data_IF_673068344478
#
_entry.id   IF_673068344478
#
_cell.length_a   1.000
_cell.length_b   1.000
_cell.length_c   1.000
_cell.angle_alpha   90.00
_cell.angle_beta   90.00
_cell.angle_gamma   90.00
#
_symmetry.space_group_name_H-M   'P 1'
#
loop_
_entity.id
_entity.type
_entity.pdbx_description
1 polymer ?
#
# COMPACT_ATOMS: atom_id res chain seq x y z
N UNK A 1 -1.16 -11.31 -4.47
CA UNK A 1 -0.81 -10.86 -6.02
C UNK A 1 -1.76 -9.87 -6.65
N UNK A 2 -1.29 -8.90 -6.32
CA UNK A 2 -2.39 -7.62 -6.89
C UNK A 2 -2.34 -7.62 -8.47
N UNK A 3 -3.54 -6.93 -8.85
CA UNK A 3 -3.67 -7.11 -10.78
C UNK A 3 -2.77 -5.87 -10.95
N UNK A 4 -2.47 -6.29 -12.23
CA UNK A 4 -1.41 -5.26 -13.01
C UNK A 4 -1.63 -3.81 -12.94
N UNK A 5 -2.62 -3.67 -13.09
CA UNK A 5 -3.79 -2.45 -13.08
C UNK A 5 -4.67 -1.80 -12.52
N UNK A 6 -4.32 -1.09 -10.95
CA UNK A 6 -4.86 -1.06 -9.84
C UNK A 6 -5.20 0.80 -10.21
N UNK A 7 -6.79 0.87 -9.29
CA UNK A 7 -7.13 2.47 -9.22
C UNK A 7 -7.72 1.87 -7.83
N UNK A 8 -7.19 3.12 -6.85
CA UNK A 8 -7.68 2.91 -5.38
C UNK A 8 -8.23 4.35 -5.08
N UNK A 9 -9.17 4.41 -4.18
CA UNK A 9 -10.13 5.67 -4.15
C UNK A 9 -9.66 5.70 -2.75
N UNK A 10 -9.13 6.86 -1.45
CA UNK A 10 -8.99 6.65 -0.27
C UNK A 10 -10.10 8.00 -0.10
N UNK A 11 -10.14 8.14 1.19
CA UNK A 11 -10.71 9.41 1.92
C UNK A 11 -9.94 10.28 2.46
N UNK A 12 -10.17 11.39 2.07
CA UNK A 12 -9.22 12.23 3.11
C UNK A 12 -9.07 12.21 4.70
N UNK A 13 -10.05 11.89 5.25
CA UNK A 13 -9.87 11.56 6.72
C UNK A 13 -9.06 10.06 6.54
N UNK A 14 -8.98 9.43 6.11
CA UNK A 14 -7.80 8.04 6.18
C UNK A 14 -6.84 8.44 6.07
N UNK A 15 -6.03 9.57 5.34
CA UNK A 15 -4.46 9.81 4.99
C UNK A 15 -3.95 10.07 6.51
N UNK A 16 -2.94 9.38 6.51
CA UNK A 16 -1.86 9.75 7.61
C UNK A 16 -0.46 9.87 7.16
N UNK A 17 0.20 10.94 8.10
CA UNK A 17 1.67 11.32 7.79
C UNK A 17 2.37 10.46 8.08
N UNK A 18 2.20 9.17 8.64
CA UNK A 18 3.39 8.28 9.18
C UNK A 18 2.98 7.11 8.41
N UNK A 19 3.71 6.00 9.02
CA UNK A 19 2.99 4.95 8.62
C UNK A 19 3.04 4.19 9.92
N UNK A 20 3.52 4.48 11.12
CA UNK A 20 3.45 4.62 12.57
C UNK A 20 1.96 4.44 12.73
N UNK A 21 1.13 5.58 12.50
CA UNK A 21 -0.19 6.25 12.57
C UNK A 21 -0.76 5.45 11.71
N UNK A 22 -0.76 4.63 10.62
CA UNK A 22 -1.51 3.39 9.92
C UNK A 22 -1.50 2.17 10.49
N UNK A 23 -0.50 2.43 11.17
CA UNK A 23 -0.16 0.83 11.89
C UNK A 23 -1.04 0.62 13.14
N UNK A 24 -1.02 1.95 13.74
CA UNK A 24 -1.91 2.08 14.85
C UNK A 24 -3.46 2.13 14.88
N UNK A 25 -4.02 2.13 13.91
CA UNK A 25 -5.39 1.91 13.45
C UNK A 25 -5.36 0.55 13.11
N UNK A 26 -4.60 -0.43 12.69
CA UNK A 26 -4.93 -1.41 12.43
C UNK A 26 -4.96 -2.34 13.83
N UNK A 27 -3.66 -2.09 15.05
CA UNK A 27 -4.03 -2.23 16.08
C UNK A 27 -4.96 -1.96 17.03
N UNK A 28 -5.59 -0.94 16.89
CA UNK A 28 -6.60 -0.61 17.48
C UNK A 28 -8.46 -1.28 16.83
N UNK A 29 -7.87 -1.73 16.10
CA UNK A 29 -9.13 -3.10 15.21
C UNK A 29 -9.79 -3.87 16.02
N UNK A 30 -11.28 -3.45 16.81
CA UNK A 30 -11.58 -4.01 17.75
C UNK A 30 -12.28 -5.54 16.92
N UNK A 31 -12.29 -5.24 15.30
CA UNK A 31 -12.67 -6.49 14.44
C UNK A 31 -11.59 -7.01 14.36
N UNK A 32 -11.80 -8.29 13.79
CA UNK A 32 -10.57 -8.98 13.24
C UNK A 32 -10.10 -8.52 12.33
N UNK A 33 -8.75 -8.64 12.02
CA UNK A 33 -7.88 -8.36 10.71
C UNK A 33 -8.44 -8.97 9.84
N UNK A 34 -8.01 -8.25 8.57
CA UNK A 34 -9.05 -8.88 7.31
C UNK A 34 -7.91 -9.96 6.84
N UNK A 35 -8.43 -10.73 6.04
CA UNK A 35 -7.68 -11.87 5.70
C UNK A 35 -6.23 -11.73 4.76
N UNK A 36 -6.23 -11.06 4.56
CA UNK A 36 -4.68 -10.30 3.66
C UNK A 36 -4.84 -8.46 4.00
N UNK A 37 -3.62 -8.15 4.23
CA UNK A 37 -3.52 -6.57 4.52
C UNK A 37 -2.17 -6.53 3.26
N UNK A 38 -2.12 -5.40 2.43
CA UNK A 38 -1.39 -4.75 1.43
C UNK A 38 -0.42 -3.74 2.01
N UNK A 39 0.82 -3.52 1.87
CA UNK A 39 1.60 -2.67 2.18
C UNK A 39 1.61 -2.35 0.44
N UNK A 40 1.01 -1.38 0.15
CA UNK A 40 1.42 -0.75 -1.44
C UNK A 40 2.39 0.64 -1.27
N UNK A 41 3.70 0.61 -1.55
CA UNK A 41 4.62 1.94 -1.24
C UNK A 41 5.22 2.29 -2.79
N UNK A 42 5.29 3.24 -2.78
CA UNK A 42 6.06 3.98 -4.25
C UNK A 42 7.11 3.35 -4.31
N UNK A 43 7.52 3.29 -5.54
CA UNK A 43 9.10 2.97 -6.08
C UNK A 43 9.86 2.56 -5.26
N UNK A 44 10.54 1.55 -4.46
CA UNK A 44 11.81 1.50 -3.71
C UNK A 44 12.76 2.06 -4.31
N UNK A 45 13.33 3.15 -3.59
CA UNK A 45 14.71 3.66 -3.90
C UNK A 45 15.92 2.31 -2.86
N UNK A 46 15.17 1.14 -2.46
CA UNK A 46 15.90 0.60 -1.96
C UNK A 46 15.61 -0.72 -2.65
N UNK A 47 17.07 -0.86 -3.32
CA UNK A 47 17.38 -2.00 -3.73
C UNK A 47 16.31 -3.43 -3.44
N UNK A 48 15.82 -4.45 -3.79
CA UNK A 48 15.29 -5.43 -3.57
C UNK A 48 16.50 -6.16 -3.00
N UNK A 49 16.86 -7.38 -2.05
CA UNK A 49 17.57 -7.46 -1.14
C UNK A 49 18.73 -8.35 -2.02
N UNK A 50 18.84 -8.49 -2.99
CA UNK A 50 19.74 -8.45 -4.70
C UNK A 50 20.43 -7.56 -5.25
N UNK A 51 19.85 -6.32 -4.80
CA UNK A 51 20.46 -5.10 -5.41
C UNK A 51 19.99 -5.06 -7.31
N UNK A 52 18.91 -6.04 -7.69
CA UNK A 52 19.01 -5.87 -9.00
C UNK A 52 17.16 -5.23 -8.86
N UNK A 53 17.09 -4.52 -10.05
CA UNK A 53 15.94 -3.57 -10.57
C UNK A 53 14.79 -4.45 -11.13
N UNK A 54 14.37 -5.08 -10.75
CA UNK A 54 13.79 -6.14 -11.54
C UNK A 54 12.28 -5.34 -11.63
N UNK A 55 12.00 -5.15 -12.95
CA UNK A 55 10.81 -4.46 -13.59
C UNK A 55 9.60 -5.69 -13.55
N UNK A 56 8.61 -5.38 -12.54
CA UNK A 56 7.36 -6.28 -12.58
C UNK A 56 6.77 -7.42 -12.45
N UNK A 57 7.19 -7.86 -11.08
CA UNK A 57 6.56 -9.30 -10.65
C UNK A 57 6.12 -8.93 -8.81
N UNK A 58 6.28 -7.88 -8.12
CA UNK A 58 6.23 -7.94 -6.99
C UNK A 58 4.90 -6.93 -6.74
N UNK A 59 3.96 -6.39 -7.53
CA UNK A 59 3.11 -5.34 -7.23
C UNK A 59 2.12 -4.62 -8.86
N UNK A 60 1.47 -4.00 -8.71
CA UNK A 60 0.75 -2.96 -9.38
C UNK A 60 2.03 -2.70 -10.43
N UNK A 61 1.66 -3.22 -12.00
CA UNK A 61 2.61 -2.22 -12.69
C UNK A 61 1.84 -1.15 -13.05
N UNK A 62 1.02 -0.67 -12.93
CA UNK A 62 0.32 0.89 -13.17
C UNK A 62 -0.42 0.96 -12.03
N UNK A 63 -0.42 2.55 -10.92
CA UNK A 63 -1.43 2.73 -9.93
C UNK A 63 -1.88 3.63 -10.30
N UNK A 64 -2.90 4.45 -9.77
CA UNK A 64 -3.54 5.66 -10.09
C UNK A 64 -4.29 5.77 -8.84
N UNK A 65 -4.40 6.74 -7.93
CA UNK A 65 -5.34 6.72 -6.06
C UNK A 65 -5.93 8.04 -6.98
N UNK A 66 -7.16 8.17 -6.08
CA UNK A 66 -8.19 9.60 -6.18
C UNK A 66 -8.18 9.47 -4.55
N UNK A 67 -8.23 10.80 -3.98
CA UNK A 67 -8.47 11.56 -2.98
C UNK A 67 -10.16 11.99 -3.10
N UNK A 68 -10.63 11.28 -1.90
CA UNK A 68 -12.62 11.87 -2.17
C UNK A 68 -12.64 13.00 -1.12
N UNK A 69 -13.18 13.84 -0.72
CA UNK A 69 -13.84 14.64 0.78
C UNK A 69 -14.77 14.06 1.43
#
# INVERSE_FOLDING_TARGET
MLPIYSITVVKACDLRSRLTQGMEFLQNLQAPLPPSINFVSGASSTADIELVHVKGVHGPLRIAYGIVF
#
